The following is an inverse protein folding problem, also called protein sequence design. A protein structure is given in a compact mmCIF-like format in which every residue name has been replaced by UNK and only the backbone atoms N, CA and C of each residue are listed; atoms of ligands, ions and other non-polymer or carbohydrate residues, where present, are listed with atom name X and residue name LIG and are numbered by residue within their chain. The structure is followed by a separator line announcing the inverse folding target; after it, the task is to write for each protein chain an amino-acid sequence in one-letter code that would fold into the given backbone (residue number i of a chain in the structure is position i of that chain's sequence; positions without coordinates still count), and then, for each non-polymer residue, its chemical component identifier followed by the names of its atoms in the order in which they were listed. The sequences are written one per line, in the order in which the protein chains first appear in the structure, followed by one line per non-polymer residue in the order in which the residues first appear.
data_IF_211945358132
#
_entry.id   IF_211945358132
#
_cell.length_a   1.000
_cell.length_b   1.000
_cell.length_c   1.000
_cell.angle_alpha   90.00
_cell.angle_beta   90.00
_cell.angle_gamma   90.00
#
_symmetry.space_group_name_H-M   'P 1'
#
loop_
_entity.id
_entity.type
_entity.pdbx_description
1 polymer ?
#
# COMPACT_ATOMS: atom_id res chain seq x y z
N UNK A 1 11.87 -7.21 -33.56
CA UNK A 1 12.20 -6.19 -34.16
C UNK A 1 11.96 -4.35 -33.64
N UNK A 2 12.71 -4.54 -33.62
CA UNK A 2 12.77 -2.95 -32.49
C UNK A 2 11.81 -1.95 -33.35
N UNK A 3 10.95 -0.64 -32.97
CA UNK A 3 10.45 0.53 -33.38
C UNK A 3 11.23 2.06 -33.38
N UNK A 4 12.08 2.26 -34.18
CA UNK A 4 13.00 3.30 -34.47
C UNK A 4 12.50 4.75 -33.49
N UNK A 5 13.83 5.57 -33.13
CA UNK A 5 13.48 6.37 -32.48
C UNK A 5 13.05 7.56 -32.97
N UNK A 6 11.20 7.91 -32.86
CA UNK A 6 10.59 8.36 -33.95
C UNK A 6 10.91 9.91 -33.27
N UNK A 7 10.88 10.89 -34.24
CA UNK A 7 9.82 12.22 -33.69
C UNK A 7 8.66 12.71 -34.16
N UNK A 8 8.02 13.04 -33.06
CA UNK A 8 6.63 13.43 -33.24
C UNK A 8 6.64 15.11 -33.99
N UNK A 9 6.22 15.23 -34.38
CA UNK A 9 5.72 16.69 -34.71
C UNK A 9 4.10 17.14 -34.33
N UNK A 10 4.46 17.77 -32.93
CA UNK A 10 2.62 18.58 -32.55
C UNK A 10 1.64 19.16 -33.50
N UNK A 11 0.39 18.40 -33.29
CA UNK A 11 -0.63 18.94 -34.36
C UNK A 11 -1.40 20.02 -33.50
N UNK A 12 -2.54 21.15 -34.89
CA UNK A 12 -3.24 21.32 -33.58
C UNK A 12 -4.35 20.79 -32.56
N UNK A 13 -3.98 21.35 -31.70
CA UNK A 13 -4.98 20.20 -30.73
C UNK A 13 -4.48 19.53 -29.86
N UNK A 14 -2.90 19.22 -29.71
CA UNK A 14 -2.01 18.35 -29.34
C UNK A 14 -1.50 18.80 -27.88
N UNK A 15 -1.74 17.99 -26.73
CA UNK A 15 -1.35 18.40 -25.78
C UNK A 15 -0.32 17.04 -25.45
N UNK A 16 0.56 17.35 -24.33
CA UNK A 16 1.63 16.36 -23.42
C UNK A 16 0.98 14.98 -23.17
N UNK A 17 -0.48 14.78 -22.86
CA UNK A 17 -1.52 13.77 -22.15
C UNK A 17 -2.10 13.08 -23.55
N UNK A 18 -2.20 13.48 -25.04
CA UNK A 18 -3.08 13.34 -25.67
C UNK A 18 -1.66 12.58 -26.58
N UNK A 19 -0.54 13.19 -26.70
CA UNK A 19 0.52 12.74 -27.42
C UNK A 19 1.15 11.36 -27.15
N UNK A 20 1.62 11.76 -25.41
CA UNK A 20 1.46 10.51 -24.42
C UNK A 20 1.22 8.76 -24.64
N UNK A 21 -0.35 9.46 -24.68
CA UNK A 21 -1.76 8.41 -25.23
C UNK A 21 -1.06 7.61 -26.55
N UNK A 22 -1.17 8.64 -27.14
CA UNK A 22 -0.77 8.23 -28.90
C UNK A 22 0.55 7.27 -29.35
N UNK A 23 1.65 7.86 -28.53
CA UNK A 23 2.92 7.48 -28.50
C UNK A 23 3.17 6.08 -27.96
N UNK A 24 2.68 6.56 -26.56
CA UNK A 24 2.92 5.09 -25.36
C UNK A 24 4.06 5.65 -24.97
N UNK A 25 4.73 7.04 -24.94
CA UNK A 25 6.13 7.36 -24.04
C UNK A 25 5.07 8.63 -23.15
N UNK A 26 5.93 8.41 -21.89
CA UNK A 26 5.11 9.23 -20.72
C UNK A 26 5.67 10.50 -21.02
N UNK A 27 4.45 11.53 -20.09
CA UNK A 27 4.82 12.88 -20.13
C UNK A 27 6.09 13.51 -19.52
N UNK A 28 6.84 12.61 -18.21
CA UNK A 28 7.94 12.97 -17.81
C UNK A 28 9.02 12.69 -19.06
N UNK A 29 9.11 11.51 -19.79
CA UNK A 29 10.26 11.52 -20.70
C UNK A 29 10.03 12.34 -21.83
N UNK A 30 8.62 12.72 -22.72
CA UNK A 30 8.57 13.39 -23.34
C UNK A 30 9.22 15.10 -23.12
N UNK A 31 8.88 15.18 -21.68
CA UNK A 31 9.34 16.53 -21.13
C UNK A 31 10.83 16.52 -20.50
N UNK A 32 11.22 15.67 -19.79
CA UNK A 32 12.97 15.25 -20.11
C UNK A 32 13.78 15.18 -21.29
N UNK A 33 13.16 14.68 -22.21
CA UNK A 33 13.80 14.46 -23.52
C UNK A 33 13.66 15.75 -24.03
N UNK A 34 13.11 16.71 -24.27
CA UNK A 34 12.70 17.41 -24.63
C UNK A 34 12.50 19.07 -24.16
N UNK A 35 13.12 19.12 -23.32
CA UNK A 35 13.50 19.81 -22.32
C UNK A 35 12.52 20.83 -22.03
N UNK A 36 11.22 20.39 -22.18
CA UNK A 36 10.06 21.37 -22.04
C UNK A 36 9.84 21.66 -20.43
N UNK A 37 9.72 22.89 -20.22
CA UNK A 37 9.74 23.40 -18.81
C UNK A 37 7.96 23.98 -18.15
N UNK A 38 7.20 23.86 -19.84
CA UNK A 38 5.96 24.15 -19.37
C UNK A 38 5.10 23.06 -20.48
N UNK A 39 3.67 22.72 -19.75
CA UNK A 39 2.41 21.85 -21.03
C UNK A 39 2.01 22.29 -21.92
N UNK A 40 2.92 23.85 -22.49
CA UNK A 40 2.46 24.74 -23.89
C UNK A 40 3.04 24.19 -25.13
N UNK A 41 2.98 23.28 -26.00
CA UNK A 41 2.92 23.04 -26.91
C UNK A 41 3.05 24.08 -28.06
N UNK A 42 3.94 24.14 -29.22
CA UNK A 42 3.64 25.04 -29.78
C UNK A 42 3.22 23.92 -31.43
N UNK A 43 2.72 23.95 -32.04
CA UNK A 43 1.63 23.21 -33.45
C UNK A 43 3.15 23.59 -34.50
N UNK A 44 3.39 22.37 -34.69
CA UNK A 44 5.03 22.09 -35.55
C UNK A 44 6.13 21.97 -34.96
N UNK A 45 6.06 22.00 -33.28
CA UNK A 45 7.21 21.53 -32.42
C UNK A 45 7.17 19.76 -32.89
N UNK A 46 8.82 19.67 -33.11
CA UNK A 46 9.28 18.50 -33.06
C UNK A 46 9.21 18.24 -31.90
N UNK A 47 8.60 16.75 -31.32
CA UNK A 47 9.28 16.32 -29.74
C UNK A 47 9.89 14.65 -30.52
N UNK A 48 11.39 14.87 -30.17
CA UNK A 48 12.02 13.85 -29.79
C UNK A 48 10.76 12.62 -28.98
N UNK A 49 10.39 11.28 -29.63
CA UNK A 49 9.92 10.49 -28.87
C UNK A 49 10.75 9.31 -28.09
N UNK A 50 12.06 9.11 -28.49
CA UNK A 50 12.79 8.44 -27.59
C UNK A 50 13.10 7.37 -28.67
N UNK A 51 14.08 6.32 -28.70
CA UNK A 51 13.83 4.91 -29.11
C UNK A 51 12.97 4.67 -28.00
N UNK A 52 12.01 3.49 -28.48
CA UNK A 52 11.07 2.85 -27.53
C UNK A 52 12.04 1.64 -26.81
N UNK A 53 12.18 1.89 -25.63
CA UNK A 53 13.02 0.79 -24.83
C UNK A 53 12.42 -0.19 -24.57
N UNK A 54 12.83 -1.38 -26.06
CA UNK A 54 12.25 -2.67 -25.80
C UNK A 54 13.58 -3.22 -24.95
N UNK A 55 13.19 -3.29 -23.33
CA UNK A 55 14.16 -4.15 -22.42
C UNK A 55 15.93 -4.02 -22.50
N UNK A 56 16.24 -2.89 -21.77
CA UNK A 56 17.60 -3.20 -21.74
C UNK A 56 17.81 -3.14 -20.21
N UNK A 57 18.37 -4.58 -19.66
CA UNK A 57 18.36 -4.84 -18.72
C UNK A 57 19.92 -4.52 -18.07
N UNK A 58 19.80 -3.62 -16.68
CA UNK A 58 20.76 -3.44 -15.60
C UNK A 58 19.84 -3.05 -14.54
N UNK A 59 20.65 -4.51 -13.49
CA UNK A 59 19.48 -4.87 -12.75
C UNK A 59 19.86 -3.54 -11.33
N UNK A 60 18.05 -3.32 -11.94
CA UNK A 60 17.81 -2.34 -10.29
C UNK A 60 16.81 -3.63 -9.76
N UNK A 61 18.03 -4.26 -8.78
CA UNK A 61 17.26 -5.28 -7.93
C UNK A 61 15.97 -4.54 -7.25
N UNK A 62 14.71 -5.37 -6.59
CA UNK A 62 13.27 -5.21 -7.16
C UNK A 62 12.50 -4.26 -6.30
N UNK A 63 11.98 -3.36 -6.77
CA UNK A 63 10.94 -2.87 -5.93
C UNK A 63 10.24 -4.44 -5.36
N UNK A 64 9.78 -5.25 -5.78
CA UNK A 64 9.07 -6.36 -5.33
C UNK A 64 9.67 -6.72 -4.00
N UNK A 65 10.93 -6.72 -4.10
CA UNK A 65 12.32 -7.51 -2.62
C UNK A 65 12.53 -5.94 -1.51
N UNK A 66 11.93 -5.18 -1.69
CA UNK A 66 11.98 -3.95 -0.78
C UNK A 66 10.58 -4.15 -0.24
N UNK A 67 9.77 -4.29 -0.70
CA UNK A 67 8.27 -4.54 -0.51
C UNK A 67 7.99 -5.64 0.36
N UNK A 68 8.66 -6.96 -0.18
CA UNK A 68 8.72 -7.92 -0.16
C UNK A 68 9.71 -8.40 1.92
N UNK A 69 11.15 -7.27 1.35
CA UNK A 69 11.40 -7.32 2.66
C UNK A 69 11.07 -6.57 4.19
N UNK A 70 9.89 -5.66 3.28
CA UNK A 70 9.19 -4.63 4.69
C UNK A 70 8.02 -5.33 5.24
N UNK A 71 7.86 -6.29 4.01
CA UNK A 71 5.96 -7.18 4.53
C UNK A 71 6.59 -8.03 5.36
N UNK A 72 7.78 -8.72 5.16
CA UNK A 72 8.39 -9.64 5.77
C UNK A 72 8.96 -9.27 7.62
N UNK A 73 9.28 -8.00 7.54
CA UNK A 73 9.69 -7.15 8.80
C UNK A 73 8.56 -7.08 9.18
N UNK A 74 7.51 -6.99 9.05
CA UNK A 74 6.02 -6.47 9.20
C UNK A 74 5.62 -7.96 10.13
N UNK A 75 5.71 -8.85 9.64
CA UNK A 75 5.11 -10.39 9.95
C UNK A 75 5.89 -10.79 11.00
N UNK A 76 7.28 -10.81 10.76
CA UNK A 76 8.67 -10.92 11.87
C UNK A 76 8.16 -9.98 13.22
N UNK A 77 7.94 -8.76 13.10
CA UNK A 77 7.52 -8.14 14.13
C UNK A 77 6.44 -8.79 14.50
N UNK A 78 5.58 -8.90 14.04
CA UNK A 78 3.74 -8.78 14.46
C UNK A 78 4.11 -10.09 14.97
N UNK A 79 4.76 -11.28 14.43
CA UNK A 79 4.94 -12.58 15.12
C UNK A 79 5.43 -12.45 16.47
N UNK A 80 6.27 -11.91 16.69
CA UNK A 80 6.89 -11.25 17.88
C UNK A 80 6.05 -11.37 19.34
N UNK A 81 4.48 -10.33 18.92
CA UNK A 81 3.62 -10.26 20.05
C UNK A 81 2.83 -11.09 20.13
N UNK A 82 2.57 -12.54 19.32
CA UNK A 82 1.98 -13.84 19.45
C UNK A 82 1.82 -13.71 20.71
N UNK A 83 0.91 -14.06 21.72
CA UNK A 83 0.26 -14.25 23.08
C UNK A 83 0.94 -13.78 24.23
N UNK A 84 0.55 -12.19 23.63
CA UNK A 84 1.02 -11.23 24.68
C UNK A 84 -0.49 -11.12 24.98
N UNK A 85 -1.03 -10.96 26.46
CA UNK A 85 -2.30 -11.02 26.80
C UNK A 85 -3.17 -9.91 26.32
N UNK A 86 -4.19 -9.57 26.28
CA UNK A 86 -5.10 -8.46 25.67
C UNK A 86 -5.25 -8.10 27.10
N UNK A 87 -5.36 -6.51 27.00
CA UNK A 87 -5.77 -5.37 28.15
C UNK A 87 -6.11 -4.28 27.26
N UNK A 88 -7.34 -3.86 27.74
CA UNK A 88 -7.72 -2.72 27.18
C UNK A 88 -6.88 -1.34 27.13
N UNK A 89 -6.68 -0.43 26.01
CA UNK A 89 -5.81 0.63 26.35
C UNK A 89 -4.21 0.00 26.52
N UNK A 90 -3.99 -0.98 26.65
CA UNK A 90 -2.35 -1.59 26.74
C UNK A 90 -1.55 -1.07 25.56
N UNK A 91 -0.66 -1.19 25.24
CA UNK A 91 0.65 -0.65 24.47
C UNK A 91 2.13 -2.10 24.64
N UNK A 92 1.91 -2.69 25.51
CA UNK A 92 2.84 -3.04 26.34
C UNK A 92 3.18 -4.79 25.77
N UNK A 93 4.67 -5.81 25.97
CA UNK A 93 4.19 -6.97 26.09
C UNK A 93 4.10 -7.79 27.40
N UNK A 94 3.69 -6.43 28.32
CA UNK A 94 2.23 -7.19 29.46
C UNK A 94 1.46 -7.17 29.48
N UNK A 95 0.28 -6.45 27.84
CA UNK A 95 -0.67 -6.11 28.12
C UNK A 95 -0.98 -5.28 27.03
N UNK A 96 -1.66 -5.62 26.03
CA UNK A 96 -2.19 -4.91 25.13
C UNK A 96 -3.83 -5.01 23.95
N UNK A 97 -4.20 -3.90 23.57
CA UNK A 97 -5.22 -4.17 22.86
C UNK A 97 -5.00 -3.83 21.31
N UNK A 98 -6.42 -3.89 20.57
CA UNK A 98 -6.13 -4.63 19.01
C UNK A 98 -5.35 -3.34 18.39
N UNK A 99 -5.60 -1.72 18.79
CA UNK A 99 -5.29 -0.57 17.90
C UNK A 99 -3.80 -0.31 18.68
N UNK A 100 -3.53 -0.36 20.05
CA UNK A 100 -2.23 -0.74 20.57
C UNK A 100 -1.36 -1.62 20.14
N UNK A 101 -1.38 -2.74 19.91
CA UNK A 101 -0.97 -3.87 19.01
C UNK A 101 -0.64 -3.46 17.50
N UNK A 102 -1.24 -2.58 16.58
CA UNK A 102 -1.53 -2.24 15.26
C UNK A 102 -0.01 -1.45 15.27
N UNK A 103 -1.05 -0.28 16.14
CA UNK A 103 0.10 1.07 17.03
C UNK A 103 1.85 0.29 17.06
N UNK A 104 2.38 -0.68 17.69
CA UNK A 104 3.20 -0.93 18.20
C UNK A 104 3.68 -1.28 17.47
N UNK A 105 3.69 -1.98 16.20
CA UNK A 105 4.10 -3.26 15.08
C UNK A 105 4.45 -1.77 13.95
N UNK A 106 3.13 -1.13 13.85
CA UNK A 106 3.84 0.49 12.70
C UNK A 106 4.90 1.65 13.13
N UNK A 107 5.10 1.31 14.70
CA UNK A 107 5.91 2.27 15.13
C UNK A 107 7.61 1.71 14.71
N UNK A 108 7.65 0.70 14.90
CA UNK A 108 8.95 -0.02 14.43
C UNK A 108 9.33 0.11 12.80
N UNK A 109 7.99 0.04 11.96
CA UNK A 109 8.25 0.63 10.72
C UNK A 109 8.22 1.93 10.36
N UNK A 110 8.72 2.73 11.06
CA UNK A 110 8.40 4.40 10.84
C UNK A 110 7.24 4.89 10.66
N UNK A 111 5.93 4.44 11.31
CA UNK A 111 4.35 5.15 10.94
C UNK A 111 3.85 4.83 12.43
N UNK A 112 3.72 6.08 12.74
CA UNK A 112 2.73 6.70 13.80
C UNK A 112 1.34 6.63 13.59
N UNK A 113 0.58 5.45 14.64
CA UNK A 113 -0.62 5.42 14.39
C UNK A 113 -0.98 5.68 15.26
N UNK A 114 -2.73 6.53 15.41
CA UNK A 114 -3.51 7.06 16.62
C UNK A 114 -3.51 5.53 17.50
N UNK A 115 -3.69 5.35 18.76
CA UNK A 115 -4.19 4.46 19.42
C UNK A 115 -5.47 4.39 19.91
N UNK A 116 -6.03 3.98 18.59
CA UNK A 116 -7.54 4.13 17.96
C UNK A 116 -8.03 3.69 16.86
N UNK A 117 -8.54 2.09 16.95
CA UNK A 117 -8.81 1.43 15.81
C UNK A 117 -9.82 2.07 14.71
N UNK A 118 -10.58 2.85 15.33
CA UNK A 118 -11.46 4.12 14.30
C UNK A 118 -10.66 5.43 13.82
N UNK A 119 -10.04 5.81 14.81
CA UNK A 119 -8.45 7.07 14.35
C UNK A 119 -7.57 6.21 13.40
N UNK A 120 -7.17 4.86 13.28
CA UNK A 120 -6.37 4.00 12.46
C UNK A 120 -7.16 3.96 11.11
N UNK A 121 -8.52 3.84 11.23
CA UNK A 121 -9.20 3.56 9.79
C UNK A 121 -9.12 4.94 8.54
N UNK A 122 -9.06 6.01 9.81
CA UNK A 122 -8.70 7.22 8.87
C UNK A 122 -7.14 7.17 7.80
N UNK A 123 -6.20 6.57 8.68
CA UNK A 123 -4.83 6.88 8.27
C UNK A 123 -4.43 5.55 7.02
N UNK A 124 -3.79 6.63 6.14
CA UNK A 124 -2.97 5.36 4.89
C UNK A 124 -4.20 5.86 3.67
N UNK A 125 -4.07 4.55 2.77
CA UNK A 125 -5.04 4.64 1.55
C UNK A 125 -6.29 3.47 1.83
N UNK A 126 -7.17 3.67 1.32
CA UNK A 126 -8.30 2.83 0.95
C UNK A 126 -7.67 1.69 0.53
N UNK A 127 -7.98 0.05 0.95
CA UNK A 127 -8.21 -1.06 0.02
C UNK A 127 -8.96 -1.96 0.05
N UNK A 128 -9.61 -2.42 -1.01
CA UNK A 128 -10.33 -3.14 -1.68
C UNK A 128 -10.22 -5.06 -1.03
N UNK A 129 -10.50 -5.70 -0.38
CA UNK A 129 -10.27 -6.86 0.61
C UNK A 129 -9.64 -7.73 -0.90
N UNK A 130 -10.17 -7.73 -2.13
CA UNK A 130 -9.53 -8.68 -3.61
C UNK A 130 -7.90 -8.50 -3.62
N UNK A 131 -7.60 -6.82 -2.63
CA UNK A 131 -6.20 -5.99 -3.45
C UNK A 131 -5.11 -6.26 -2.56
N UNK A 132 -6.22 -6.80 -1.19
CA UNK A 132 -5.17 -7.45 0.55
C UNK A 132 -3.68 -7.58 0.31
N UNK A 133 -2.91 -6.69 0.89
CA UNK A 133 -1.17 -7.04 0.90
C UNK A 133 -0.92 -7.44 2.37
N UNK A 134 0.10 -8.01 2.82
CA UNK A 134 0.60 -8.32 3.82
C UNK A 134 0.95 -6.97 4.39
N UNK A 135 0.54 -6.73 5.99
CA UNK A 135 0.87 -5.37 6.47
C UNK A 135 -0.13 -4.40 5.97
N UNK A 136 -1.20 -4.41 5.64
CA UNK A 136 -2.31 -3.90 5.38
C UNK A 136 -3.18 -3.90 6.98
N UNK A 137 -3.50 -3.17 7.01
CA UNK A 137 -4.58 -2.85 8.10
C UNK A 137 -5.75 -3.43 7.68
N UNK A 138 -6.46 -4.33 8.57
CA UNK A 138 -7.88 -5.35 8.22
C UNK A 138 -8.84 -4.23 9.50
N UNK A 139 -10.23 -3.92 9.28
CA UNK A 139 -10.82 -3.44 10.27
C UNK A 139 -12.37 -4.35 10.35
N UNK A 140 -12.59 -4.34 11.47
CA UNK A 140 -14.37 -4.82 11.89
C UNK A 140 -15.25 -3.95 12.88
N UNK A 141 -16.28 -4.81 12.83
CA UNK A 141 -17.57 -4.19 13.45
C UNK A 141 -17.85 -4.81 14.74
N UNK A 142 -16.89 -5.68 15.56
CA UNK A 142 -16.99 -6.70 16.63
C UNK A 142 -17.72 -6.20 17.39
N UNK A 143 -17.83 -4.82 17.69
CA UNK A 143 -18.63 -4.14 18.96
C UNK A 143 -20.32 -4.00 18.66
N UNK A 144 -20.84 -4.17 17.18
CA UNK A 144 -22.12 -4.07 16.31
C UNK A 144 -22.19 -2.81 15.51
N UNK A 145 -21.90 -1.84 15.65
CA UNK A 145 -21.86 -0.45 15.25
C UNK A 145 -20.76 -0.05 14.99
N UNK A 146 -20.06 0.27 13.66
CA UNK A 146 -19.04 1.57 13.55
C UNK A 146 -17.79 0.52 13.56
N UNK A 147 -16.18 1.12 13.14
CA UNK A 147 -15.01 0.59 13.67
C UNK A 147 -14.73 -0.07 14.90
N UNK A 148 -15.02 -1.36 15.62
CA UNK A 148 -14.52 -1.09 16.97
C UNK A 148 -13.14 -2.29 17.13
N UNK A 149 -12.96 -2.80 15.91
CA UNK A 149 -11.51 -4.01 16.18
C UNK A 149 -10.57 -3.83 14.65
N UNK A 150 -9.47 -3.65 14.97
CA UNK A 150 -8.58 -3.76 13.78
C UNK A 150 -7.58 -4.82 14.33
N UNK A 151 -7.06 -5.56 12.75
CA UNK A 151 -5.50 -5.96 13.26
C UNK A 151 -4.95 -6.34 11.60
N UNK A 152 -3.60 -6.55 11.48
CA UNK A 152 -2.86 -6.61 10.77
C UNK A 152 -2.60 -7.98 9.59
N UNK A 153 -2.93 -7.56 8.49
CA UNK A 153 -2.99 -8.67 7.61
C UNK A 153 -1.68 -9.72 7.49
N UNK A 154 -1.29 -10.71 6.99
CA UNK A 154 -0.75 -11.45 6.93
C UNK A 154 -0.51 -12.07 5.73
N UNK A 155 -1.34 -11.98 4.58
CA UNK A 155 -1.77 -13.05 3.58
C UNK A 155 -2.52 -14.23 3.34
N UNK A 156 -2.76 -14.85 2.43
CA UNK A 156 -3.59 -16.21 2.62
C UNK A 156 -5.27 -15.85 3.44
N UNK A 157 -5.55 -14.90 3.51
CA UNK A 157 -6.83 -14.16 4.11
C UNK A 157 -6.40 -14.36 6.00
N UNK A 158 -4.93 -15.00 6.65
CA UNK A 158 -4.77 -14.97 7.96
C UNK A 158 -4.55 -13.13 8.22
N UNK A 159 -4.44 -13.06 9.51
CA UNK A 159 -4.38 -11.33 10.16
C UNK A 159 -4.32 -12.07 11.60
N UNK A 160 -3.56 -10.95 12.04
CA UNK A 160 -2.73 -11.10 13.81
C UNK A 160 -3.61 -9.68 14.44
N UNK A 161 -4.13 -10.48 15.24
CA UNK A 161 -4.37 -8.89 16.04
C UNK A 161 -4.60 -9.66 17.86
N UNK A 162 -5.02 -8.63 18.88
CA UNK A 162 -4.77 -8.29 19.94
C UNK A 162 -6.37 -8.79 19.79
N UNK A 163 -6.73 -10.29 20.47
CA UNK A 163 -8.24 -10.69 20.13
C UNK A 163 -9.81 -10.22 21.34
N UNK A 164 -9.20 -11.11 22.74
CA UNK A 164 -9.87 -11.15 23.75
C UNK A 164 -9.16 -11.57 25.05
N UNK A 165 -9.43 -10.49 26.10
CA UNK A 165 -8.53 -11.06 27.25
C UNK A 165 -8.39 -12.73 27.19
N UNK A 166 -9.22 -13.55 26.98
CA UNK A 166 -8.73 -15.37 27.23
C UNK A 166 -8.03 -15.37 26.60
N UNK A 167 -7.54 -14.71 25.13
CA UNK A 167 -6.60 -15.32 23.91
C UNK A 167 -5.52 -14.62 23.89
N UNK A 168 -5.38 -13.38 24.38
CA UNK A 168 -4.33 -12.41 23.82
C UNK A 168 -4.02 -12.05 22.52
N UNK A 169 -3.11 -11.73 21.56
CA UNK A 169 -2.74 -11.58 20.64
C UNK A 169 -2.31 -13.36 20.06
N UNK A 170 -3.61 -13.41 18.78
CA UNK A 170 -3.68 -14.54 18.00
C UNK A 170 -3.30 -14.04 16.38
N UNK A 171 -3.82 -15.33 15.97
CA UNK A 171 -3.63 -15.30 14.30
C UNK A 171 -5.39 -15.86 14.13
N UNK A 172 -6.27 -15.15 13.48
CA UNK A 172 -7.29 -15.85 12.74
C UNK A 172 -7.27 -15.77 11.39
N UNK A 173 -8.19 -16.30 10.85
CA UNK A 173 -8.83 -15.59 9.61
C UNK A 173 -9.35 -15.19 9.14
N UNK A 174 -9.39 -14.24 8.17
CA UNK A 174 -10.70 -12.92 7.83
C UNK A 174 -11.93 -13.72 6.94
N UNK A 175 -11.68 -15.01 6.59
CA UNK A 175 -13.01 -15.58 6.04
C UNK A 175 -13.66 -16.75 7.23
N UNK A 176 -13.26 -16.32 8.24
CA UNK A 176 -14.12 -17.47 9.59
C UNK A 176 -15.46 -16.19 9.48
N UNK A 177 -16.52 -17.01 9.84
CA UNK A 177 -17.76 -16.50 9.84
C UNK A 177 -18.14 -15.45 10.64
N UNK A 178 -17.19 -15.59 11.48
CA UNK A 178 -17.40 -14.03 12.48
C UNK A 178 -16.86 -12.48 11.71
N UNK A 179 -15.28 -12.77 11.39
CA UNK A 179 -14.70 -11.88 10.60
C UNK A 179 -15.56 -11.66 9.47
N UNK A 180 -16.27 -12.73 8.88
CA UNK A 180 -16.66 -12.20 7.41
C UNK A 180 -17.69 -11.34 7.63
N UNK A 181 -18.99 -11.68 8.70
CA UNK A 181 -19.76 -11.47 9.11
C UNK A 181 -19.99 -9.09 9.70
N UNK A 182 -18.55 -9.27 10.55
CA UNK A 182 -18.03 -8.31 10.86
C UNK A 182 -16.99 -7.34 9.80
N UNK A 183 -16.58 -7.77 9.26
CA UNK A 183 -15.41 -6.95 7.91
C UNK A 183 -16.01 -5.89 7.40
N UNK A 184 -15.40 -4.73 7.57
CA UNK A 184 -15.74 -3.17 7.64
C UNK A 184 -14.54 -2.83 6.19
N UNK A 185 -13.55 -3.11 6.52
CA UNK A 185 -12.70 -2.60 5.51
C UNK A 185 -11.16 -2.68 5.67
N UNK A 186 -10.07 -2.39 4.82
CA UNK A 186 -9.01 -2.22 5.37
C UNK A 186 -7.94 -1.12 4.20
N UNK A 187 -6.88 -0.54 5.09
CA UNK A 187 -5.90 0.36 4.96
C UNK A 187 -4.84 0.39 5.17
N UNK A 188 -3.96 0.86 3.72
CA UNK A 188 -2.52 0.61 3.55
C UNK A 188 -1.87 1.47 4.07
N UNK A 189 -1.04 1.47 4.65
CA UNK A 189 -0.62 2.72 5.83
C UNK A 189 0.88 2.94 5.47
N UNK A 190 2.00 1.60 5.02
CA UNK A 190 3.19 1.52 4.30
C UNK A 190 3.52 2.21 3.09
N UNK A 191 4.08 3.49 3.06
CA UNK A 191 4.51 3.58 1.89
C UNK A 191 5.47 3.16 0.64
N UNK A 192 5.09 2.60 -0.32
CA UNK A 192 6.01 1.89 -1.53
C UNK A 192 7.19 2.69 -1.96
#
# INVERSE_FOLDING_TARGET
MAQAAGTYTVKSGDTLSSISRTTKVSIESLVKLNGLSSSTLKIGQKLKLGAKSAAATAPKAPVKTQVSTRNSQVRVIAASWRGVPYVYGGVSKRGIDCSGFTMAVMKQMGVNLPHSSAGQYNYGSPVSKANLLEGDLVFFATGGRGISHVGLYLGDGQFIHASTPRTGVIVSNINEAYYRSTYVGARRVLGR
#
